data_IF_355439666909
#
_entry.id   IF_355439666909
#
_cell.length_a   1.000
_cell.length_b   1.000
_cell.length_c   1.000
_cell.angle_alpha   90.00
_cell.angle_beta   90.00
_cell.angle_gamma   90.00
#
_symmetry.space_group_name_H-M   'P 1'
#
loop_
_entity.id
_entity.type
_entity.pdbx_description
1 polymer ?
#
# COMPACT_ATOMS: atom_id res chain seq x y z
N UNK A 1 17.94 -10.68 4.51
CA UNK A 1 18.03 -11.96 5.87
C UNK A 1 17.32 -13.35 5.01
N UNK A 2 17.72 -14.65 5.05
CA UNK A 2 17.67 -15.80 4.54
C UNK A 2 15.96 -16.38 5.33
N UNK A 3 15.31 -16.47 4.99
CA UNK A 3 14.56 -17.34 5.27
C UNK A 3 14.48 -18.71 6.04
N UNK A 4 15.48 -19.74 5.93
CA UNK A 4 16.39 -20.41 6.63
C UNK A 4 16.91 -20.30 7.98
N UNK A 5 17.60 -19.15 7.82
CA UNK A 5 18.33 -18.54 9.37
C UNK A 5 17.23 -17.58 10.20
N UNK A 6 17.50 -18.00 11.80
CA UNK A 6 17.33 -17.78 12.34
C UNK A 6 18.50 -16.68 13.37
N UNK A 7 17.54 -15.44 13.41
CA UNK A 7 18.48 -14.48 13.92
C UNK A 7 18.38 -13.63 15.74
N UNK A 8 19.23 -13.68 16.50
CA UNK A 8 19.18 -13.23 17.72
C UNK A 8 18.49 -11.79 17.54
N UNK A 9 18.77 -11.03 18.79
CA UNK A 9 19.00 -9.16 18.48
C UNK A 9 19.49 -8.47 17.53
N UNK A 10 18.64 -8.11 16.76
CA UNK A 10 18.69 -7.27 15.58
C UNK A 10 18.47 -6.04 15.58
N UNK A 11 19.35 -4.74 15.32
CA UNK A 11 18.58 -3.70 15.34
C UNK A 11 18.76 -2.75 14.01
N UNK A 12 18.13 -2.25 13.44
CA UNK A 12 18.19 -1.56 12.01
C UNK A 12 18.16 -0.26 12.59
N UNK A 13 19.26 0.65 12.24
CA UNK A 13 19.58 1.94 12.61
C UNK A 13 18.80 2.75 10.76
N UNK A 14 19.17 3.89 11.72
CA UNK A 14 18.94 5.51 10.50
C UNK A 14 19.39 4.78 9.34
N UNK A 15 20.03 4.67 8.74
CA UNK A 15 20.83 4.61 7.56
C UNK A 15 20.56 3.33 6.73
N UNK A 16 20.00 2.21 7.67
CA UNK A 16 19.66 0.95 7.32
C UNK A 16 18.87 0.83 5.83
N UNK A 17 18.36 0.43 4.53
CA UNK A 17 16.91 0.52 3.71
C UNK A 17 17.45 -1.12 3.47
N UNK A 18 16.29 -1.71 2.64
CA UNK A 18 16.16 -2.76 2.18
C UNK A 18 14.81 -3.41 2.41
N UNK A 19 14.75 -4.90 1.84
CA UNK A 19 13.55 -5.70 2.26
C UNK A 19 14.38 -6.66 2.98
N UNK A 20 13.04 -7.07 4.44
CA UNK A 20 13.38 -8.59 4.84
C UNK A 20 12.38 -9.24 4.11
N UNK A 21 12.74 -10.52 3.68
CA UNK A 21 11.94 -11.50 2.85
C UNK A 21 11.40 -12.73 3.67
N UNK A 22 12.05 -12.88 4.68
CA UNK A 22 12.34 -14.05 5.33
C UNK A 22 13.31 -13.91 6.82
N UNK A 23 12.87 -15.35 7.90
CA UNK A 23 14.13 -15.13 8.44
C UNK A 23 13.77 -15.27 9.76
N UNK A 24 13.89 -16.18 10.84
CA UNK A 24 12.97 -15.68 12.11
C UNK A 24 14.31 -14.73 13.09
N UNK A 25 13.47 -13.97 13.73
CA UNK A 25 14.18 -12.90 14.65
C UNK A 25 13.65 -13.08 16.06
N UNK A 26 14.73 -13.35 17.32
CA UNK A 26 14.06 -13.62 18.48
C UNK A 26 13.86 -12.13 18.89
N UNK A 27 14.83 -10.99 17.74
CA UNK A 27 13.69 -9.66 18.92
C UNK A 27 14.76 -8.68 17.25
N UNK A 28 13.76 -7.86 16.84
CA UNK A 28 13.85 -6.93 16.04
C UNK A 28 13.43 -5.37 16.30
N UNK A 29 14.48 -4.53 16.41
CA UNK A 29 14.07 -3.10 16.77
C UNK A 29 14.77 -2.24 15.37
N UNK A 30 13.77 -1.74 15.28
CA UNK A 30 13.84 -0.37 13.78
C UNK A 30 13.68 1.30 14.04
N UNK A 31 14.87 1.42 14.12
CA UNK A 31 14.65 2.84 14.17
C UNK A 31 15.17 3.54 12.68
N UNK A 32 14.17 2.44 11.81
CA UNK A 32 14.07 3.40 10.35
C UNK A 32 12.79 3.14 9.93
N UNK A 33 12.04 3.80 9.11
CA UNK A 33 10.94 2.87 7.87
C UNK A 33 11.38 2.30 7.08
N UNK A 34 13.11 2.95 6.15
CA UNK A 34 13.77 2.33 5.39
C UNK A 34 13.40 1.06 4.83
N UNK A 35 13.65 0.15 5.84
CA UNK A 35 13.40 -1.29 5.52
C UNK A 35 12.01 -1.74 5.66
N UNK A 36 11.85 -2.65 4.64
CA UNK A 36 10.12 -2.81 4.64
C UNK A 36 10.13 -4.57 4.49
N UNK A 37 9.27 -4.94 5.51
CA UNK A 37 9.17 -6.64 5.66
C UNK A 37 7.54 -6.96 4.77
N UNK A 38 8.28 -8.01 3.86
CA UNK A 38 7.64 -8.66 2.87
C UNK A 38 7.48 -10.12 3.48
N UNK A 39 8.30 -10.69 4.66
CA UNK A 39 8.08 -11.74 4.99
C UNK A 39 8.86 -11.84 6.16
N UNK A 40 8.74 -12.99 7.25
CA UNK A 40 9.89 -13.18 8.19
C UNK A 40 8.93 -13.66 9.56
N UNK A 41 9.45 -14.23 10.32
CA UNK A 41 8.31 -14.65 11.56
C UNK A 41 9.19 -13.81 13.02
N UNK A 42 8.23 -12.66 14.05
CA UNK A 42 9.23 -12.27 14.95
C UNK A 42 8.75 -12.57 16.51
N UNK A 43 9.93 -13.12 17.14
CA UNK A 43 9.21 -12.90 18.72
C UNK A 43 9.16 -12.46 19.37
N UNK A 44 9.76 -10.67 19.24
CA UNK A 44 9.82 -9.45 19.72
C UNK A 44 10.07 -8.38 18.25
N UNK A 45 9.14 -7.43 17.82
CA UNK A 45 9.56 -6.85 17.47
C UNK A 45 8.64 -5.52 17.70
N UNK A 46 9.65 -4.06 17.16
CA UNK A 46 9.68 -2.80 17.79
C UNK A 46 10.37 -1.85 16.65
N UNK A 47 8.73 -0.63 16.84
CA UNK A 47 9.67 0.50 16.39
C UNK A 47 10.07 1.18 17.41
N UNK A 48 10.59 2.61 17.10
CA UNK A 48 11.25 3.61 18.03
C UNK A 48 10.89 4.75 17.40
N UNK A 49 10.30 6.08 18.70
CA UNK A 49 10.02 7.09 18.57
C UNK A 49 8.75 7.00 18.10
N UNK A 50 8.25 8.12 16.87
CA UNK A 50 7.07 8.09 16.62
C UNK A 50 6.61 7.20 15.29
N UNK A 51 7.51 6.24 15.05
CA UNK A 51 7.49 5.11 13.98
C UNK A 51 6.62 4.27 14.52
N UNK A 52 5.61 3.56 13.36
CA UNK A 52 4.67 2.78 13.70
C UNK A 52 5.04 1.31 13.01
N UNK A 53 4.51 0.04 13.06
CA UNK A 53 4.65 -1.03 12.57
C UNK A 53 4.16 -1.28 11.07
N UNK A 54 3.18 -0.77 10.64
CA UNK A 54 2.30 -0.66 9.78
C UNK A 54 3.33 0.14 8.63
N UNK A 55 4.39 1.04 8.95
CA UNK A 55 5.49 1.80 8.07
C UNK A 55 6.62 0.51 7.72
N UNK A 56 6.52 -0.30 8.85
CA UNK A 56 7.82 -1.30 8.11
C UNK A 56 7.10 -1.69 7.19
N UNK A 57 5.70 -2.59 6.69
CA UNK A 57 5.40 -3.17 5.63
C UNK A 57 5.58 -3.08 4.30
N UNK A 58 6.05 -3.77 3.86
CA UNK A 58 6.05 -3.35 1.97
C UNK A 58 4.24 -3.73 1.75
N UNK A 59 4.10 -3.25 0.50
CA UNK A 59 2.85 -3.48 0.01
C UNK A 59 2.57 -4.93 -0.34
N UNK A 60 1.19 -4.78 0.33
CA UNK A 60 0.76 -6.32 0.36
C UNK A 60 0.81 -7.57 1.05
N UNK A 61 1.64 -6.52 2.32
CA UNK A 61 2.15 -7.22 3.54
C UNK A 61 0.95 -7.50 4.77
N UNK A 62 1.16 -7.92 5.63
CA UNK A 62 0.41 -7.73 6.81
C UNK A 62 1.27 -8.79 8.05
N UNK A 63 1.16 -8.45 9.33
CA UNK A 63 1.22 -9.04 10.12
C UNK A 63 0.27 -10.12 10.58
N UNK A 64 0.79 -11.52 11.14
CA UNK A 64 0.15 -12.52 11.37
C UNK A 64 0.34 -13.26 12.82
N UNK A 65 -0.53 -13.43 13.95
CA UNK A 65 -0.47 -14.30 14.67
C UNK A 65 -1.73 -15.26 14.74
N UNK A 66 -0.64 -16.40 14.48
CA UNK A 66 -1.13 -17.48 13.96
C UNK A 66 -1.86 -17.63 12.62
N UNK A 67 -3.09 -17.84 12.16
CA UNK A 67 -3.63 -16.94 10.42
C UNK A 67 -4.45 -16.12 10.72
N UNK A 68 -4.70 -15.50 11.66
CA UNK A 68 -5.37 -14.30 12.01
C UNK A 68 -4.40 -12.84 11.48
N UNK A 69 -4.92 -11.96 10.61
CA UNK A 69 -3.91 -10.90 10.44
C UNK A 69 -4.25 -9.65 12.07
N UNK A 70 -3.01 -9.36 12.17
CA UNK A 70 -3.41 -8.57 13.61
C UNK A 70 -3.43 -6.48 13.28
N UNK A 71 -3.78 -6.42 13.74
CA UNK A 71 -3.93 -4.72 13.69
C UNK A 71 -2.13 -4.81 13.81
N UNK A 72 -2.10 -3.30 13.20
CA UNK A 72 -0.53 -2.46 13.00
C UNK A 72 -1.23 -1.21 13.16
N UNK A 73 -1.88 -0.84 12.94
CA UNK A 73 -2.43 0.50 12.94
C UNK A 73 -2.11 1.11 14.43
N UNK A 74 -1.36 2.04 14.69
CA UNK A 74 -0.61 2.73 16.07
C UNK A 74 -0.35 1.88 17.26
N UNK A 75 0.16 0.95 16.55
CA UNK A 75 1.09 0.05 17.39
C UNK A 75 2.76 0.50 17.16
N UNK A 76 3.80 0.07 18.16
CA UNK A 76 4.55 0.25 18.06
C UNK A 76 5.87 -1.09 18.11
N UNK A 77 4.83 -2.12 19.21
CA UNK A 77 5.72 -3.53 18.69
C UNK A 77 4.34 -4.35 19.47
N UNK A 78 4.76 -5.48 18.34
CA UNK A 78 4.17 -6.87 18.42
C UNK A 78 5.14 -7.96 18.60
N UNK A 79 4.57 -8.87 19.58
CA UNK A 79 4.68 -9.96 19.56
C UNK A 79 4.58 -11.52 18.70
N UNK A 80 5.07 -12.69 18.71
CA UNK A 80 5.15 -13.27 18.27
C UNK A 80 4.15 -13.51 16.82
N UNK A 81 4.63 -13.03 15.97
CA UNK A 81 3.64 -12.33 14.43
C UNK A 81 4.76 -12.90 13.34
N UNK A 82 3.86 -13.21 12.51
CA UNK A 82 5.00 -13.57 11.37
C UNK A 82 4.42 -12.78 9.81
N UNK A 83 5.41 -12.28 9.43
CA UNK A 83 4.67 -11.23 7.93
C UNK A 83 4.64 -12.27 6.70
N UNK A 84 3.53 -11.52 6.16
CA UNK A 84 3.43 -12.93 5.04
C UNK A 84 2.34 -11.76 4.11
N UNK A 85 2.69 -12.26 2.92
CA UNK A 85 1.68 -11.69 1.96
C UNK A 85 0.15 -11.97 1.79
N UNK A 86 -0.52 -10.92 1.44
CA UNK A 86 -1.87 -11.65 0.88
C UNK A 86 -2.21 -10.33 -0.35
N UNK A 87 -3.13 -10.82 -0.89
CA UNK A 87 -4.21 -10.06 -1.71
C UNK A 87 -4.96 -8.96 -1.15
N UNK A 88 -4.71 -7.67 -1.35
CA UNK A 88 -5.55 -6.62 -0.77
C UNK A 88 -7.63 -7.38 -1.59
N UNK A 89 -8.45 -6.60 -0.36
CA UNK A 89 -9.80 -7.25 -0.90
C UNK A 89 -10.26 -5.70 -0.61
N UNK A 90 -11.57 -5.62 -1.34
CA UNK A 90 -12.41 -4.11 -0.83
C UNK A 90 -13.28 -4.41 0.67
N UNK A 91 -13.00 -5.44 1.34
CA UNK A 91 -13.79 -5.69 2.07
C UNK A 91 -15.15 -6.37 1.53
N UNK A 92 -15.61 -6.63 2.52
CA UNK A 92 -17.07 -7.55 2.54
C UNK A 92 -18.48 -6.48 1.93
N UNK A 93 -18.46 -5.33 2.34
CA UNK A 93 -19.58 -4.31 2.11
C UNK A 93 -18.39 -3.24 0.49
N UNK A 94 -17.48 -3.87 0.25
CA UNK A 94 -17.32 -3.13 -1.27
C UNK A 94 -16.60 -1.32 -1.01
N UNK A 95 -16.33 -1.26 0.25
CA UNK A 95 -15.45 0.22 0.70
C UNK A 95 -14.40 0.00 0.61
N UNK A 96 -13.61 -0.76 0.27
CA UNK A 96 -12.13 -0.21 0.07
C UNK A 96 -11.61 -0.69 1.06
N UNK A 97 -12.12 -1.35 2.33
CA UNK A 97 -11.20 -1.73 3.41
C UNK A 97 -10.98 -3.10 3.48
N UNK A 98 -9.66 -3.19 3.39
CA UNK A 98 -9.19 -4.74 3.05
C UNK A 98 -9.76 -5.54 4.01
N UNK A 99 -10.21 -7.17 4.34
CA UNK A 99 -10.74 -7.49 5.31
C UNK A 99 -10.34 -8.30 5.91
N UNK A 100 -8.48 -8.32 5.28
CA UNK A 100 -7.30 -9.41 6.41
C UNK A 100 -7.06 -8.63 7.00
N UNK A 101 -6.31 -7.20 6.39
CA UNK A 101 -5.24 -6.50 7.23
C UNK A 101 -6.18 -5.34 7.86
N UNK A 102 -7.41 -5.04 7.45
CA UNK A 102 -8.37 -3.75 7.72
C UNK A 102 -7.88 -2.29 7.60
N UNK A 103 -6.76 -2.37 6.40
CA UNK A 103 -5.97 -1.02 5.68
C UNK A 103 -7.54 -0.68 4.98
N UNK A 104 -7.60 0.35 4.99
CA UNK A 104 -8.46 1.10 3.83
C UNK A 104 -7.47 1.38 2.30
N UNK A 105 -8.58 1.08 1.38
CA UNK A 105 -7.49 1.17 0.44
C UNK A 105 -7.51 2.12 -0.74
N UNK A 106 -6.75 3.18 -1.34
CA UNK A 106 -6.71 4.23 -1.56
C UNK A 106 -7.27 3.93 -3.08
N UNK A 107 -7.41 2.87 -3.63
CA UNK A 107 -7.98 2.85 -4.83
C UNK A 107 -8.11 1.60 -5.50
N UNK A 108 -9.03 1.25 -5.77
CA UNK A 108 -9.16 -0.06 -7.35
C UNK A 108 -8.69 0.00 -8.50
N UNK A 109 -8.45 -1.15 -8.95
CA UNK A 109 -8.67 -1.00 -10.77
C UNK A 109 -9.48 -2.45 -11.27
N UNK A 110 -10.05 -2.33 -11.97
CA UNK A 110 -10.43 -3.35 -13.13
C UNK A 110 -10.64 -3.38 -14.17
N UNK A 111 -9.83 -4.14 -14.68
CA UNK A 111 -9.59 -4.66 -15.86
C UNK A 111 -10.63 -6.07 -16.71
N UNK A 112 -11.36 -6.11 -17.52
CA UNK A 112 -11.77 -7.50 -18.10
C UNK A 112 -12.84 -7.67 -16.83
N UNK A 113 -13.25 -7.35 -16.04
CA UNK A 113 -14.15 -7.35 -14.94
C UNK A 113 -13.33 -8.26 -13.70
N UNK A 114 -12.02 -8.23 -13.68
CA UNK A 114 -10.85 -8.57 -12.27
C UNK A 114 -10.92 -7.13 -11.46
N UNK A 115 -10.57 -7.08 -10.54
CA UNK A 115 -10.70 -5.64 -9.52
C UNK A 115 -9.28 -6.09 -8.84
N UNK A 116 -8.83 -5.70 -8.90
CA UNK A 116 -7.07 -5.19 -8.24
C UNK A 116 -7.90 -3.90 -6.87
N UNK A 117 -6.95 -4.17 -5.47
CA UNK A 117 -6.83 -3.23 -4.59
C UNK A 117 -5.96 -2.61 -4.49
N UNK A 118 -5.44 -1.43 -3.87
CA UNK A 118 -4.53 -1.00 -3.72
C UNK A 118 -4.54 0.51 -2.39
N UNK A 119 -3.20 0.18 -2.09
CA UNK A 119 -3.23 1.29 -0.84
C UNK A 119 -2.64 2.35 -1.04
N UNK A 120 -2.35 2.51 -2.04
CA UNK A 120 -2.11 4.06 -3.25
C UNK A 120 -2.16 4.48 -4.32
N UNK A 121 -2.57 5.49 -4.36
CA UNK A 121 -3.27 5.70 -5.94
C UNK A 121 -2.27 5.94 -6.92
N UNK A 122 -1.36 5.76 -6.92
CA UNK A 122 0.29 5.92 -7.63
C UNK A 122 -0.02 4.53 -7.85
N UNK A 123 0.45 3.64 -6.94
CA UNK A 123 0.38 1.92 -7.44
C UNK A 123 -0.73 1.51 -8.51
N UNK A 124 -2.05 1.87 -8.33
CA UNK A 124 -3.16 1.82 -9.15
C UNK A 124 -3.15 2.49 -10.44
N UNK A 125 -2.47 3.42 -10.67
CA UNK A 125 -1.69 4.12 -11.82
C UNK A 125 -0.66 3.23 -12.52
N UNK A 126 0.51 2.99 -12.17
CA UNK A 126 1.40 2.03 -12.62
C UNK A 126 0.56 0.55 -13.05
N UNK A 127 -0.05 0.26 -11.96
CA UNK A 127 -0.93 -1.02 -12.79
C UNK A 127 -1.59 -0.90 -13.61
N UNK A 128 -2.38 0.25 -13.89
CA UNK A 128 -3.62 0.38 -15.49
C UNK A 128 -2.83 0.88 -16.41
N UNK A 129 -1.34 1.37 -16.07
CA UNK A 129 -0.44 1.69 -17.29
C UNK A 129 0.41 0.00 -17.81
N UNK A 130 0.14 -0.82 -16.84
CA UNK A 130 0.84 -2.22 -17.21
C UNK A 130 -0.30 -3.24 -17.91
N UNK A 131 -1.87 -2.58 -17.69
CA UNK A 131 -2.45 -3.56 -17.68
C UNK A 131 -3.45 -3.11 -19.39
N UNK A 132 -3.61 -4.12 -19.94
CA UNK A 132 -4.47 -4.13 -21.52
C UNK A 132 -5.75 -3.95 -21.87
N UNK A 133 -6.13 -2.44 -22.99
CA UNK A 133 -7.92 -3.20 -22.49
C UNK A 133 -8.37 -1.87 -21.83
N UNK A 134 -9.78 -2.38 -21.76
CA UNK A 134 -10.57 -0.87 -21.08
C UNK A 134 -10.78 -0.82 -19.77
N UNK A 135 -10.30 0.07 -18.33
CA UNK A 135 -10.15 0.12 -17.20
C UNK A 135 -11.10 1.00 -16.29
N UNK A 136 -10.81 0.52 -14.99
CA UNK A 136 -11.58 1.17 -14.33
C UNK A 136 -10.68 1.48 -12.99
N UNK A 137 -10.37 2.36 -12.57
CA UNK A 137 -9.80 3.08 -11.76
C UNK A 137 -10.70 3.54 -10.29
N UNK A 138 -10.90 3.32 -9.34
CA UNK A 138 -11.94 4.10 -8.66
C UNK A 138 -11.27 4.02 -7.40
N UNK A 139 -11.68 4.96 -6.47
CA UNK A 139 -11.22 5.91 -5.49
C UNK A 139 -12.20 5.87 -4.07
N UNK A 140 -11.14 5.39 -3.21
CA UNK A 140 -11.81 5.11 -1.82
C UNK A 140 -11.13 6.11 -0.73
N UNK A 141 -10.30 6.71 -1.13
CA UNK A 141 -9.38 8.01 -0.18
C UNK A 141 -9.89 9.15 -1.21
N UNK A 142 -9.36 10.29 -0.56
CA UNK A 142 -8.81 11.39 -0.65
C UNK A 142 -7.28 11.60 -1.49
N UNK A 143 -7.07 11.88 -2.93
CA UNK A 143 -5.44 11.49 -3.13
C UNK A 143 -5.05 13.40 -2.68
N UNK A 144 -3.91 13.24 -1.81
CA UNK A 144 -3.21 14.25 -2.30
C UNK A 144 -2.58 14.25 -2.67
N UNK A 145 -1.92 14.86 -3.96
CA UNK A 145 -0.61 14.82 -4.32
C UNK A 145 0.40 15.58 -3.86
N UNK A 146 0.82 16.21 -3.03
CA UNK A 146 1.58 17.21 -3.08
C UNK A 146 2.69 16.57 -1.79
N UNK A 147 3.97 16.66 -2.59
CA UNK A 147 4.66 15.82 -1.85
C UNK A 147 6.23 16.58 -1.46
N UNK A 148 7.37 16.87 -0.50
CA UNK A 148 7.96 17.40 -1.28
C UNK A 148 8.13 19.10 -1.27
N UNK A 149 6.58 19.67 -1.32
CA UNK A 149 6.50 21.37 -1.89
C UNK A 149 5.94 21.34 -3.41
N UNK A 150 5.86 19.89 -3.66
CA UNK A 150 5.25 20.07 -5.18
C UNK A 150 4.22 19.27 -5.52
N UNK A 151 3.44 19.79 -6.61
CA UNK A 151 2.29 18.86 -7.13
C UNK A 151 2.70 17.24 -8.03
N UNK A 152 2.61 16.23 -7.33
CA UNK A 152 2.85 14.79 -7.87
C UNK A 152 1.91 14.87 -9.60
N UNK A 153 3.00 14.65 -10.39
CA UNK A 153 2.14 14.42 -11.96
C UNK A 153 1.60 12.72 -11.86
N UNK A 154 1.04 12.60 -12.23
CA UNK A 154 0.24 10.91 -12.54
C UNK A 154 -0.11 10.95 -14.38
N UNK A 155 0.51 9.97 -14.73
CA UNK A 155 0.26 9.79 -16.11
C UNK A 155 -0.33 8.68 -16.42
N UNK A 156 -0.98 8.73 -17.17
CA UNK A 156 -1.73 7.59 -17.97
C UNK A 156 -1.40 7.44 -19.07
N UNK A 157 -0.76 6.35 -19.66
CA UNK A 157 -0.20 6.11 -20.53
C UNK A 157 -0.78 5.16 -21.95
N UNK A 158 -1.69 3.87 -21.10
CA UNK A 158 -2.46 2.95 -21.65
C UNK A 158 -3.85 3.30 -21.51
N UNK A 159 -4.82 3.35 -22.31
CA UNK A 159 -6.52 3.25 -22.18
C UNK A 159 -7.08 2.08 -23.04
N UNK A 160 -8.33 2.83 -23.19
CA UNK A 160 -8.71 3.83 -22.49
C UNK A 160 -9.42 3.40 -20.90
N UNK A 161 -9.81 4.27 -20.01
CA UNK A 161 -9.31 4.43 -18.82
C UNK A 161 -10.11 5.50 -18.46
N UNK A 162 -11.39 4.73 -17.15
CA UNK A 162 -12.07 5.71 -16.50
C UNK A 162 -11.92 5.81 -15.59
N UNK A 163 -12.06 7.24 -14.98
CA UNK A 163 -10.98 7.25 -13.47
C UNK A 163 -12.46 7.58 -12.63
N UNK A 164 -12.97 6.62 -11.85
CA UNK A 164 -14.61 7.14 -10.81
C UNK A 164 -14.01 7.57 -9.28
N UNK A 165 -14.02 8.85 -9.24
CA UNK A 165 -14.02 9.29 -8.14
C UNK A 165 -15.06 9.06 -6.53
N UNK A 166 -15.93 8.51 -6.84
CA UNK A 166 -16.82 7.91 -5.74
C UNK A 166 -17.56 9.11 -4.66
N UNK A 167 -17.36 10.17 -5.32
CA UNK A 167 -17.46 11.64 -4.46
C UNK A 167 -16.00 11.68 -3.33
N UNK A 168 -14.68 11.23 -3.67
CA UNK A 168 -14.01 11.39 -3.31
C UNK A 168 -12.81 12.98 -4.61
N UNK A 169 -12.01 13.86 -2.93
CA UNK A 169 -11.02 14.48 -3.61
C UNK A 169 -9.82 14.43 -3.98
N UNK A 170 -9.55 14.62 -5.49
CA UNK A 170 -7.80 14.46 -5.79
C UNK A 170 -7.67 16.26 -5.97
N UNK A 171 -6.55 16.68 -4.98
CA UNK A 171 -6.41 17.78 -4.89
C UNK A 171 -4.92 17.76 -5.28
N UNK A 172 -4.21 18.94 -5.37
CA UNK A 172 -2.60 19.38 -5.65
C UNK A 172 -1.91 18.16 -6.04
N UNK A 173 -2.65 17.37 -7.22
CA UNK A 173 -2.15 16.57 -7.94
C UNK A 173 -2.37 16.79 -9.77
N UNK A 174 -1.00 16.67 -10.62
CA UNK A 174 -1.67 16.44 -12.08
C UNK A 174 -1.88 15.50 -12.59
N UNK A 175 -3.33 15.43 -12.98
CA UNK A 175 -3.70 13.92 -13.91
C UNK A 175 -3.13 14.02 -15.45
N UNK A 176 -2.53 13.66 -15.71
CA UNK A 176 -1.85 13.56 -17.75
C UNK A 176 -2.71 12.40 -18.16
N UNK A 177 -3.06 12.30 -19.43
CA UNK A 177 -3.45 11.04 -20.47
C UNK A 177 -2.97 11.52 -21.62
N UNK A 178 -1.79 10.72 -21.60
CA UNK A 178 -1.24 10.88 -23.39
C UNK A 178 -1.29 10.10 -24.14
N UNK A 179 -2.14 10.30 -25.64
CA UNK A 179 -2.76 9.55 -26.53
C UNK A 179 -3.43 8.21 -26.36
N UNK A 180 -4.63 8.38 -24.86
CA UNK A 180 -5.57 7.78 -24.63
C UNK A 180 -6.85 8.25 -24.27
N UNK A 181 -7.92 7.78 -24.16
CA UNK A 181 -9.32 8.32 -23.61
C UNK A 181 -9.27 8.14 -22.41
N UNK A 182 -9.26 9.17 -21.61
CA UNK A 182 -9.76 9.06 -20.30
C UNK A 182 -11.03 9.81 -19.69
N UNK A 183 -12.10 8.93 -19.37
CA UNK A 183 -13.33 9.73 -18.84
C UNK A 183 -13.04 9.93 -17.59
N UNK A 184 -13.60 10.81 -16.87
CA UNK A 184 -13.89 10.76 -15.55
C UNK A 184 -14.92 11.14 -14.72
N UNK A 185 -15.41 10.06 -14.04
CA UNK A 185 -17.20 9.96 -13.22
C UNK A 185 -16.89 10.37 -11.73
N UNK A 186 -17.90 10.74 -11.21
CA UNK A 186 -18.11 11.09 -10.00
C UNK A 186 -18.19 13.16 -9.82
N UNK A 187 -18.39 13.43 -8.86
CA UNK A 187 -19.00 14.89 -8.60
C UNK A 187 -17.38 15.08 -7.53
N UNK A 188 -16.64 16.33 -7.77
CA UNK A 188 -16.14 17.25 -6.96
C UNK A 188 -14.60 16.52 -6.66
N UNK A 189 -13.60 17.35 -7.03
CA UNK A 189 -12.45 17.23 -7.25
C UNK A 189 -12.04 18.29 -7.86
N UNK A 190 -11.21 19.19 -7.78
CA UNK A 190 -10.14 19.64 -8.37
C UNK A 190 -9.02 19.06 -8.99
N UNK A 191 -9.15 18.51 -10.46
CA UNK A 191 -8.59 18.27 -10.98
C UNK A 191 -7.69 19.18 -12.10
N UNK A 192 -6.53 19.41 -12.54
CA UNK A 192 -6.24 19.93 -13.38
C UNK A 192 -5.25 18.63 -13.95
N UNK A 193 -6.36 18.59 -15.47
CA UNK A 193 -5.70 17.34 -17.07
C UNK A 193 -5.41 18.60 -17.62
#
# INVERSE_FOLDING_TARGET
FNSEQTYGGVTFDYNVTGTITGGTFTFADFYTTKVKLSGGTFTIIKTNGDRKLADLLAEGAAYYSGDSAVSDDNVASLTNVTVRSHVHDGGADGKGTCSICGKQMAASLTVGGKTSWYTAFATAIEAANAADGAKTITLYQDVNGYVDGHSTTYELTNGPVTLATGGKTVTRANLTAKDISLTVTGSNGDFNV
#
